data_IF_299840740378
#
_entry.id   IF_299840740378
#
_cell.length_a   1.000
_cell.length_b   1.000
_cell.length_c   1.000
_cell.angle_alpha   90.00
_cell.angle_beta   90.00
_cell.angle_gamma   90.00
#
_symmetry.space_group_name_H-M   'P 1'
#
loop_
_entity.id
_entity.type
_entity.pdbx_description
1 polymer ?
#
# COMPACT_ATOMS: atom_id res chain seq x y z
N UNK A 1 -20.70 -8.76 -13.92
CA UNK A 1 -20.94 -7.31 -12.94
C UNK A 1 -19.73 -6.63 -13.01
N UNK A 2 -19.32 -5.19 -13.53
CA UNK A 2 -18.34 -4.60 -13.69
C UNK A 2 -18.60 -3.36 -12.08
N UNK A 3 -18.02 -3.69 -11.21
CA UNK A 3 -17.59 -3.53 -10.27
C UNK A 3 -17.18 -1.60 -10.55
N UNK A 4 -18.22 -0.73 -10.38
CA UNK A 4 -17.11 0.84 -10.71
C UNK A 4 -15.92 1.11 -10.61
N UNK A 5 -15.42 1.50 -10.64
CA UNK A 5 -13.91 1.81 -10.14
C UNK A 5 -14.14 2.82 -8.96
N UNK A 6 -13.52 3.35 -8.15
CA UNK A 6 -13.51 4.77 -7.46
C UNK A 6 -12.50 5.00 -8.19
N UNK A 7 -12.64 6.34 -8.20
CA UNK A 7 -12.00 7.65 -8.26
C UNK A 7 -10.86 8.43 -7.39
N UNK A 8 -11.41 7.58 -5.63
CA UNK A 8 -10.46 8.49 -5.22
C UNK A 8 -10.12 7.36 -4.41
N UNK A 9 -9.33 7.17 -3.90
CA UNK A 9 -8.60 6.03 -2.92
C UNK A 9 -8.41 6.67 -1.49
N UNK A 10 -8.29 5.58 -0.45
CA UNK A 10 -8.47 6.34 1.10
C UNK A 10 -7.39 5.06 1.70
N UNK A 11 -7.23 6.03 2.99
CA UNK A 11 -6.66 4.74 4.06
C UNK A 11 -7.31 4.68 5.33
N UNK A 12 -7.26 4.02 6.39
CA UNK A 12 -7.33 4.06 7.56
C UNK A 12 -7.14 5.87 8.65
N UNK A 13 -8.15 6.08 9.18
CA UNK A 13 -7.81 7.15 9.56
C UNK A 13 -6.44 7.03 10.37
N UNK A 14 -5.93 6.08 10.99
CA UNK A 14 -4.79 5.08 12.08
C UNK A 14 -3.85 5.44 10.71
N UNK A 15 -4.02 4.77 9.74
CA UNK A 15 -2.61 4.69 8.81
C UNK A 15 -2.81 5.66 7.85
N UNK A 16 -3.84 6.83 8.16
CA UNK A 16 -2.84 7.91 7.11
C UNK A 16 -2.43 9.20 8.22
N UNK A 17 -2.07 8.63 9.86
CA UNK A 17 -1.79 9.57 10.55
C UNK A 17 -0.35 8.85 10.75
N UNK A 18 -0.28 7.39 10.26
CA UNK A 18 1.21 6.79 10.45
C UNK A 18 1.84 7.35 9.11
N UNK A 19 1.14 7.40 7.96
CA UNK A 19 1.83 8.09 6.83
C UNK A 19 2.46 9.24 6.96
N UNK A 20 1.26 10.19 7.90
CA UNK A 20 1.67 11.84 8.32
C UNK A 20 3.24 11.83 8.73
N UNK A 21 3.64 10.68 10.11
CA UNK A 21 4.60 10.87 10.99
C UNK A 21 5.69 10.59 9.78
N UNK A 22 5.83 8.81 9.20
CA UNK A 22 6.62 8.99 8.32
C UNK A 22 6.96 9.66 7.37
N UNK A 23 6.35 10.65 6.85
CA UNK A 23 6.74 12.01 5.70
C UNK A 23 7.38 12.83 6.65
N UNK A 24 6.75 13.28 7.97
CA UNK A 24 7.31 14.50 9.03
C UNK A 24 8.94 14.20 9.44
N UNK A 25 8.59 12.87 9.71
CA UNK A 25 10.47 12.09 10.23
C UNK A 25 11.38 12.12 9.04
N UNK A 26 10.71 12.79 7.68
CA UNK A 26 11.94 12.34 6.57
C UNK A 26 12.07 11.57 5.75
N UNK A 27 11.37 10.55 6.06
CA UNK A 27 11.47 9.25 5.57
C UNK A 27 11.14 8.72 4.18
N UNK A 28 9.67 9.48 4.01
CA UNK A 28 9.46 9.84 2.48
C UNK A 28 8.91 11.26 1.83
N UNK A 29 9.26 11.77 0.95
CA UNK A 29 9.78 13.34 0.86
C UNK A 29 7.82 13.68 0.78
N UNK A 30 7.39 12.76 0.04
CA UNK A 30 5.67 13.04 -0.20
C UNK A 30 4.81 11.42 0.43
N UNK A 31 3.41 11.65 1.06
CA UNK A 31 2.63 10.62 0.79
C UNK A 31 2.53 9.89 0.14
N UNK A 32 2.23 10.31 -1.00
CA UNK A 32 2.38 9.35 -2.56
C UNK A 32 2.84 8.54 -2.63
N UNK A 33 4.34 8.67 -2.39
CA UNK A 33 5.41 7.57 -2.45
C UNK A 33 5.95 6.88 -1.42
N UNK A 34 5.32 7.22 -0.17
CA UNK A 34 5.01 6.55 1.03
C UNK A 34 3.86 5.48 0.85
N UNK A 35 3.15 5.83 0.40
CA UNK A 35 1.14 5.09 -0.20
C UNK A 35 2.31 3.96 -1.05
N UNK A 36 2.83 4.80 -2.08
CA UNK A 36 3.12 3.68 -3.18
C UNK A 36 4.31 2.42 -2.77
N UNK A 37 5.25 2.74 -1.66
CA UNK A 37 6.06 2.27 -1.76
C UNK A 37 5.24 0.92 -0.67
N UNK A 38 4.38 1.59 0.47
CA UNK A 38 3.43 0.50 1.11
C UNK A 38 2.75 -0.71 0.53
N UNK A 39 2.43 -0.35 -0.52
CA UNK A 39 1.59 -0.91 -1.72
C UNK A 39 2.44 -2.37 -2.26
N UNK A 40 3.49 -1.30 -2.78
CA UNK A 40 4.64 -2.47 -3.30
C UNK A 40 5.39 -3.06 -2.44
N UNK A 41 5.57 -3.36 -0.99
CA UNK A 41 5.91 -3.82 0.17
C UNK A 41 5.05 -5.22 0.07
N UNK A 42 3.73 -4.46 0.88
CA UNK A 42 2.74 -5.31 0.92
C UNK A 42 2.63 -6.69 -0.60
N UNK A 43 2.23 -5.75 -1.51
CA UNK A 43 2.86 -7.00 -2.86
C UNK A 43 3.97 -7.81 -2.52
N UNK A 44 5.04 -7.45 -2.05
CA UNK A 44 6.46 -7.98 -2.37
C UNK A 44 6.37 -9.25 -1.14
N UNK A 45 6.06 -8.93 -0.18
CA UNK A 45 5.88 -10.19 0.88
C UNK A 45 4.62 -11.35 0.67
N UNK A 46 3.81 -11.17 -0.09
CA UNK A 46 2.44 -11.86 -0.44
C UNK A 46 1.73 -11.20 0.97
N UNK A 47 1.14 -9.93 1.85
CA UNK A 47 0.57 -9.91 2.78
C UNK A 47 -0.93 -10.14 2.41
N UNK A 48 -1.64 -10.44 3.36
CA UNK A 48 -3.44 -10.58 3.41
C UNK A 48 -3.79 -9.68 3.83
N UNK A 49 -4.06 -8.76 3.38
CA UNK A 49 -4.34 -7.49 4.04
C UNK A 49 -6.09 -6.90 4.27
N UNK A 50 -6.23 -7.05 5.25
CA UNK A 50 -7.54 -7.25 5.64
C UNK A 50 -8.67 -5.96 5.66
N UNK A 51 -9.60 -5.98 5.53
CA UNK A 51 -10.92 -5.29 5.07
C UNK A 51 -10.22 -3.84 5.93
N UNK A 52 -10.44 -2.79 5.51
CA UNK A 52 -10.55 -1.68 6.19
C UNK A 52 -12.16 -1.07 6.52
N UNK A 53 -12.45 -0.49 8.03
CA UNK A 53 -13.40 -0.03 8.09
C UNK A 53 -14.06 1.30 7.80
N UNK A 54 -13.76 2.02 8.66
CA UNK A 54 -13.55 3.50 8.03
C UNK A 54 -12.51 4.27 7.21
N UNK A 55 -12.84 4.61 6.22
CA UNK A 55 -11.42 5.14 5.19
C UNK A 55 -12.04 6.68 5.26
N UNK A 56 -10.49 7.88 5.17
CA UNK A 56 -10.67 8.97 5.17
C UNK A 56 -10.17 9.05 3.60
N UNK A 57 -10.50 9.93 2.88
CA UNK A 57 -10.44 10.27 1.54
C UNK A 57 -8.93 10.69 1.19
N UNK A 58 -8.11 9.95 0.46
CA UNK A 58 -6.37 10.38 0.50
C UNK A 58 -6.02 11.06 -0.35
N UNK A 59 -6.13 10.31 -1.55
CA UNK A 59 -5.99 10.53 -3.25
C UNK A 59 -6.63 10.28 -4.71
N UNK A 60 -6.36 10.92 -5.21
CA UNK A 60 -6.63 10.21 -6.84
C UNK A 60 -6.62 9.57 -7.21
N UNK A 61 -6.97 8.95 -8.20
CA UNK A 61 -6.30 7.55 -8.83
C UNK A 61 -5.41 7.97 -9.56
N UNK A 62 -6.04 8.96 -10.43
CA UNK A 62 -5.25 9.50 -11.76
C UNK A 62 -3.70 9.76 -11.33
N UNK A 63 -3.72 10.16 -10.37
CA UNK A 63 -1.97 10.74 -9.64
C UNK A 63 -1.35 9.72 -9.14
N UNK A 64 -2.28 9.00 -8.70
CA UNK A 64 -1.52 7.88 -7.79
C UNK A 64 -0.96 6.77 -8.60
N UNK A 65 -1.71 6.25 -9.59
CA UNK A 65 -1.77 5.15 -10.59
C UNK A 65 -1.92 5.67 -12.49
N UNK A 66 -1.17 6.53 -12.66
CA UNK A 66 -1.30 7.29 -14.07
C UNK A 66 -1.01 6.15 -15.03
N UNK A 67 -0.62 5.11 -15.21
CA UNK A 67 -0.22 3.99 -15.75
C UNK A 67 -0.66 2.92 -15.84
N UNK A 68 -1.90 2.82 -14.52
CA UNK A 68 -2.18 1.81 -14.04
C UNK A 68 -1.59 0.67 -13.61
N UNK A 69 -0.16 1.17 -13.56
CA UNK A 69 1.22 -0.19 -12.54
C UNK A 69 0.80 -0.68 -11.69
N UNK A 70 -0.14 -0.07 -10.23
CA UNK A 70 -0.42 -0.97 -9.71
C UNK A 70 -1.66 -1.51 -9.74
N UNK A 71 -2.60 -1.32 -10.57
CA UNK A 71 -3.56 -2.03 -10.69
C UNK A 71 -3.15 -3.45 -11.20
N UNK A 72 -2.39 -3.54 -12.35
CA UNK A 72 -1.75 -4.29 -13.27
C UNK A 72 -1.22 -5.25 -11.78
N UNK A 73 -0.21 -4.99 -11.20
CA UNK A 73 0.61 -5.62 -10.03
C UNK A 73 -0.46 -6.37 -9.72
N UNK A 74 -1.15 -5.97 -8.70
CA UNK A 74 -2.50 -6.76 -8.29
C UNK A 74 -3.30 -7.62 -8.52
N UNK A 75 -3.43 -7.37 -10.04
CA UNK A 75 -4.66 -7.96 -10.57
C UNK A 75 -3.46 -9.08 -10.91
N UNK A 76 -2.50 -9.28 -11.28
CA UNK A 76 -1.63 -9.91 -11.86
C UNK A 76 -1.13 -11.35 -10.73
N UNK A 77 -0.53 -10.52 -9.16
CA UNK A 77 0.23 -11.24 -8.29
C UNK A 77 -0.83 -11.83 -7.11
N UNK A 78 -1.99 -11.16 -7.18
CA UNK A 78 -3.18 -11.58 -6.43
C UNK A 78 -4.45 -11.25 -7.04
N UNK A 79 -4.83 -12.40 -7.94
CA UNK A 79 -6.09 -12.56 -8.82
C UNK A 79 -7.04 -13.20 -7.43
N UNK A 80 -6.96 -14.26 -6.33
CA UNK A 80 -7.52 -14.65 -5.77
C UNK A 80 -8.21 -13.35 -4.69
N UNK A 81 -7.32 -13.04 -4.19
CA UNK A 81 -8.18 -11.68 -3.29
C UNK A 81 -8.88 -11.19 -4.11
N UNK A 82 -8.96 -10.48 -5.51
CA UNK A 82 -10.03 -9.64 -6.37
C UNK A 82 -11.39 -10.88 -6.50
N UNK A 83 -11.42 -11.95 -5.96
CA UNK A 83 -12.92 -12.58 -6.16
C UNK A 83 -13.90 -11.28 -5.41
N UNK A 84 -13.51 -11.20 -4.09
CA UNK A 84 -14.45 -10.11 -3.16
C UNK A 84 -14.09 -8.82 -2.78
N UNK A 85 -12.92 -8.26 -3.84
CA UNK A 85 -13.20 -7.01 -3.87
C UNK A 85 -12.78 -6.21 -5.47
N UNK A 86 -12.04 -4.71 -5.47
CA UNK A 86 -12.10 -4.27 -6.80
C UNK A 86 -10.43 -3.60 -6.45
N UNK A 87 -9.13 -4.28 -7.68
CA UNK A 87 -8.03 -3.86 -7.33
C UNK A 87 -7.91 -2.35 -7.10
N UNK A 88 -8.53 -1.42 -6.83
CA UNK A 88 -8.04 -0.22 -6.12
C UNK A 88 -8.60 -0.39 -4.88
N UNK A 89 -9.94 -1.31 -4.73
CA UNK A 89 -9.95 -1.57 -3.16
C UNK A 89 -8.70 -2.68 -2.46
N UNK A 90 -8.24 -3.51 -3.02
CA UNK A 90 -7.51 -4.23 -2.19
C UNK A 90 -6.07 -3.25 -2.68
N UNK A 91 -5.56 -2.25 -3.10
CA UNK A 91 -4.92 -1.20 -3.27
C UNK A 91 -4.61 -0.65 -1.79
N UNK A 92 -6.25 -0.02 -1.60
CA UNK A 92 -6.11 0.98 -0.36
C UNK A 92 -6.15 -0.39 0.91
N UNK A 93 -6.24 -1.64 1.31
CA UNK A 93 -5.78 -2.76 2.18
C UNK A 93 -4.53 -2.80 2.00
N UNK A 94 -4.28 -2.94 0.80
CA UNK A 94 -2.62 -2.97 1.10
C UNK A 94 -1.88 -2.09 1.15
N UNK A 95 -1.94 -0.55 1.26
CA UNK A 95 -1.22 0.42 1.43
C UNK A 95 -1.37 0.49 2.55
N UNK A 96 -2.85 0.06 3.33
CA UNK A 96 -2.94 0.74 4.80
C UNK A 96 -2.01 -0.86 5.76
N UNK A 97 -2.45 -1.83 5.28
CA UNK A 97 -1.19 -2.98 5.70
C UNK A 97 0.27 -1.92 5.73
N UNK A 98 0.91 -2.00 4.25
CA UNK A 98 2.70 -1.45 4.60
C UNK A 98 2.34 -0.17 5.48
N UNK A 99 1.71 0.66 5.19
CA UNK A 99 1.67 2.20 6.06
C UNK A 99 2.24 1.41 7.42
N UNK A 100 1.50 0.37 7.93
CA UNK A 100 1.46 0.12 9.01
C UNK A 100 2.77 -1.02 9.78
N UNK A 101 3.15 -1.34 8.69
CA UNK A 101 4.20 -2.04 8.66
C UNK A 101 5.41 -1.37 8.67
N UNK A 102 5.60 -0.11 7.73
CA UNK A 102 6.65 0.51 7.38
C UNK A 102 6.42 1.70 8.85
N UNK A 103 5.75 2.05 9.69
CA UNK A 103 5.72 2.84 10.89
C UNK A 103 6.04 1.82 12.19
N UNK A 104 5.79 0.57 11.94
CA UNK A 104 6.50 -0.25 12.90
C UNK A 104 7.83 -0.81 12.80
N UNK A 105 8.45 -0.83 11.83
CA UNK A 105 9.94 -0.68 11.39
C UNK A 105 10.58 1.06 12.17
N UNK A 106 9.96 1.86 11.60
CA UNK A 106 10.78 3.12 11.95
C UNK A 106 10.61 3.39 13.49
N UNK A 107 9.73 2.98 14.36
CA UNK A 107 9.88 3.45 15.40
C UNK A 107 10.72 1.96 16.33
N UNK A 108 11.31 0.71 15.51
CA UNK A 108 11.91 0.15 15.67
C UNK A 108 13.78 0.32 15.98
N UNK A 109 13.84 1.41 15.22
CA UNK A 109 15.12 1.81 15.30
C UNK A 109 15.92 2.39 13.24
N UNK A 110 14.40 2.36 12.11
CA UNK A 110 14.24 2.71 11.09
C UNK A 110 14.22 1.76 10.77
N UNK A 111 13.82 1.99 9.15
CA UNK A 111 13.81 0.79 8.03
C UNK A 111 14.92 0.49 7.53
N UNK A 112 15.31 -0.93 7.42
CA UNK A 112 16.16 -1.44 7.18
C UNK A 112 15.94 -1.97 5.59
N UNK A 113 16.22 -0.81 4.93
CA UNK A 113 15.69 -0.80 3.55
C UNK A 113 16.85 -1.98 2.48
N UNK A 114 18.06 -2.40 2.87
CA UNK A 114 18.96 -3.48 2.34
C UNK A 114 17.95 -4.62 2.67
N UNK A 115 17.80 -4.72 3.91
CA UNK A 115 17.22 -6.08 4.49
C UNK A 115 16.08 -6.36 3.63
N UNK A 116 14.87 -5.33 4.02
CA UNK A 116 13.76 -5.79 3.05
C UNK A 116 13.95 -5.90 1.15
N UNK A 117 14.93 -5.41 0.41
CA UNK A 117 14.95 -5.64 -0.34
C UNK A 117 15.79 -7.34 -0.50
N UNK A 118 16.85 -7.75 0.41
CA UNK A 118 16.92 -8.68 0.27
C UNK A 118 16.37 -9.68 0.95
N UNK A 119 15.43 -9.58 1.30
CA UNK A 119 13.84 -10.26 1.71
C UNK A 119 12.90 -10.58 0.98
N UNK A 120 12.83 -9.61 -0.38
CA UNK A 120 12.06 -9.94 -1.49
C UNK A 120 13.05 -10.60 -2.44
N UNK A 121 14.13 -10.55 -2.85
CA UNK A 121 14.55 -10.97 -3.47
C UNK A 121 14.94 -12.55 -3.08
N UNK A 122 14.90 -13.06 -2.08
CA UNK A 122 15.21 -14.58 -1.50
C UNK A 122 13.41 -15.20 -1.86
N UNK A 123 12.37 -14.94 -1.77
CA UNK A 123 10.97 -15.22 -2.29
C UNK A 123 10.54 -15.18 -3.63
N UNK A 124 11.91 -14.45 -4.40
CA UNK A 124 11.55 -14.39 -5.90
C UNK A 124 11.84 -15.62 -6.57
N UNK A 125 12.94 -16.37 -5.73
CA UNK A 125 13.81 -17.63 -6.23
C UNK A 125 12.42 -19.07 -6.28
#
# INVERSE_FOLDING_TARGET
MSQQEIVNIGLSEAGNDKLDDLKENGIFAEKMDGYRFAVALALAQGAIAPEIGKRSTFLNVGSLDPDQTLRRAVETLMPEQLTETTPYRLIERLADWGVNDLHAQAKSGGIDFVRLFDQVAEKAV
#
